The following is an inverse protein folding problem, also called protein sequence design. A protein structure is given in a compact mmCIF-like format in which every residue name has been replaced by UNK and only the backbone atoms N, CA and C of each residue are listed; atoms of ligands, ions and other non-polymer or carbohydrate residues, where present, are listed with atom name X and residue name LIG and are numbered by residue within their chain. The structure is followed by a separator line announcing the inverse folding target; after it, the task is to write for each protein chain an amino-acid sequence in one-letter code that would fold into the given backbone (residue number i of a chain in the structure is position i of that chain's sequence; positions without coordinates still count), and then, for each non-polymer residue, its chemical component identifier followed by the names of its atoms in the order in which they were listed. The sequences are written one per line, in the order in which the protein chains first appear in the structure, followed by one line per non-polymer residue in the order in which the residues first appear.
data_IF_142370472104
#
_entry.id   IF_142370472104
#
_cell.length_a   1.000
_cell.length_b   1.000
_cell.length_c   1.000
_cell.angle_alpha   90.00
_cell.angle_beta   90.00
_cell.angle_gamma   90.00
#
_symmetry.space_group_name_H-M   'P 1'
#
loop_
_entity.id
_entity.type
_entity.pdbx_description
1 polymer ?
#
# COMPACT_ATOMS: atom_id res chain seq x y z
N UNK A 1 -1.46 7.24 4.74
CA UNK A 1 -1.37 8.56 4.87
C UNK A 1 0.01 8.78 3.99
N UNK A 2 -0.76 10.38 3.65
CA UNK A 2 -0.11 11.00 3.06
C UNK A 2 1.16 11.38 3.83
N UNK A 3 2.39 11.70 3.64
CA UNK A 3 3.56 12.29 4.16
C UNK A 3 3.67 13.70 3.91
N UNK A 4 4.21 13.49 2.64
CA UNK A 4 5.05 14.21 1.39
C UNK A 4 4.09 14.30 0.18
N UNK A 5 2.94 15.06 -0.20
CA UNK A 5 2.51 14.80 -1.79
C UNK A 5 2.92 15.86 -2.71
N UNK A 6 3.09 15.67 -3.90
CA UNK A 6 2.96 16.76 -4.89
C UNK A 6 1.95 17.83 -4.82
N UNK A 7 2.10 18.57 -5.27
CA UNK A 7 1.02 19.88 -5.10
C UNK A 7 0.45 19.55 -6.77
N UNK A 8 -1.16 20.22 -6.56
CA UNK A 8 -1.83 20.18 -7.53
C UNK A 8 -2.68 18.85 -8.21
N UNK A 9 -2.93 17.81 -7.19
CA UNK A 9 -3.69 16.68 -7.36
C UNK A 9 -2.44 15.35 -8.66
N UNK A 10 -1.25 15.81 -8.34
CA UNK A 10 -0.82 14.46 -9.71
C UNK A 10 -0.19 13.28 -9.10
N UNK A 11 -0.53 13.07 -7.49
CA UNK A 11 -0.55 11.70 -7.08
C UNK A 11 -1.64 11.08 -6.83
N UNK A 12 -2.23 10.55 -7.08
CA UNK A 12 -3.19 9.38 -7.20
C UNK A 12 -3.37 7.59 -6.90
N UNK A 13 -4.15 7.47 -6.72
CA UNK A 13 -4.41 5.76 -6.77
C UNK A 13 -5.66 5.71 -7.66
N UNK A 14 -5.92 4.58 -8.36
CA UNK A 14 -7.05 4.50 -8.84
C UNK A 14 -7.25 2.99 -8.38
N UNK A 15 -8.36 2.11 -7.77
CA UNK A 15 -8.87 1.08 -7.44
C UNK A 15 -10.33 1.09 -7.80
N UNK A 16 -10.27 -0.16 -9.00
CA UNK A 16 -11.31 -0.03 -9.91
C UNK A 16 -11.52 1.24 -10.60
N UNK A 17 -13.08 1.10 -10.53
CA UNK A 17 -13.87 2.73 -11.56
C UNK A 17 -13.18 3.72 -10.88
N UNK A 18 -12.77 3.52 -9.05
CA UNK A 18 -12.81 5.15 -8.17
C UNK A 18 -11.03 5.40 -8.26
N UNK A 19 -10.80 6.55 -8.46
CA UNK A 19 -9.68 7.63 -8.61
C UNK A 19 -9.63 8.48 -7.18
N UNK A 20 -9.16 8.67 -6.32
CA UNK A 20 -8.63 9.41 -5.01
C UNK A 20 -7.24 9.60 -5.62
N UNK A 21 -7.01 11.06 -4.64
CA UNK A 21 -5.29 11.88 -4.96
C UNK A 21 -5.36 11.79 -3.33
N UNK A 22 -4.15 11.70 -3.19
CA UNK A 22 -3.21 11.74 -2.39
C UNK A 22 -3.53 13.13 -1.39
N UNK A 23 -3.72 12.92 -0.34
CA UNK A 23 -3.29 14.40 0.09
C UNK A 23 -2.57 14.77 1.89
N UNK A 24 -1.52 15.67 2.14
CA UNK A 24 -0.85 15.24 3.34
C UNK A 24 -1.99 15.08 4.49
N UNK A 25 -1.16 14.18 5.17
CA UNK A 25 -2.19 14.21 6.43
C UNK A 25 -2.87 13.44 6.35
N UNK A 26 -3.76 12.88 5.33
CA UNK A 26 -4.81 12.14 4.99
C UNK A 26 -4.96 10.58 5.39
N UNK A 27 -5.66 9.80 5.40
CA UNK A 27 -5.35 8.61 5.17
C UNK A 27 -6.56 8.30 3.87
N UNK A 28 -6.34 7.16 3.21
CA UNK A 28 -6.67 6.29 2.17
C UNK A 28 -6.84 5.38 2.84
N UNK A 29 -7.96 4.75 2.39
CA UNK A 29 -8.50 2.82 2.68
C UNK A 29 -9.15 2.27 1.64
N UNK A 30 -8.22 1.48 0.86
CA UNK A 30 -8.75 0.66 -0.46
C UNK A 30 -8.08 -1.19 -0.08
N UNK A 31 -8.85 -1.48 -0.64
CA UNK A 31 -8.79 -2.79 -0.77
C UNK A 31 -8.18 -3.29 -2.37
N UNK A 32 -6.67 -3.89 -2.08
CA UNK A 32 -6.05 -4.19 -3.14
C UNK A 32 -6.35 -5.47 -3.95
N UNK A 33 -7.12 -6.07 -3.63
CA UNK A 33 -7.41 -6.98 -4.01
C UNK A 33 -8.87 -6.75 -5.52
N UNK A 34 -8.94 -5.79 -5.73
CA UNK A 34 -8.87 -5.10 -6.91
C UNK A 34 -8.29 -4.74 -8.05
N UNK A 35 -8.09 -4.62 -8.97
CA UNK A 35 -7.27 -4.06 -9.75
C UNK A 35 -6.47 -2.77 -9.32
N UNK A 36 -5.66 -1.92 -9.31
CA UNK A 36 -5.35 -0.84 -8.84
C UNK A 36 -3.85 -0.51 -9.82
N UNK A 37 -4.03 0.89 -9.56
CA UNK A 37 -2.53 1.35 -9.80
C UNK A 37 -2.64 2.59 -9.08
N UNK A 38 -1.12 3.01 -8.77
CA UNK A 38 -0.74 4.50 -8.62
C UNK A 38 -0.09 4.98 -9.06
N UNK A 39 0.02 6.59 -9.17
CA UNK A 39 0.36 7.22 -10.20
C UNK A 39 1.09 8.63 -9.68
N UNK A 40 2.29 9.31 -9.84
CA UNK A 40 2.57 10.11 -9.50
C UNK A 40 2.50 11.12 -10.55
N UNK A 41 2.08 12.14 -11.31
CA UNK A 41 2.34 12.81 -12.63
C UNK A 41 3.16 13.98 -12.44
N UNK A 42 3.76 14.35 -11.12
CA UNK A 42 5.00 15.48 -10.86
C UNK A 42 6.04 15.09 -10.96
N UNK A 43 6.72 16.14 -11.75
CA UNK A 43 7.83 15.61 -12.50
C UNK A 43 8.79 16.31 -11.41
N UNK A 44 8.88 17.03 -10.79
CA UNK A 44 9.71 17.60 -9.90
C UNK A 44 9.52 17.29 -8.26
N UNK A 45 8.09 16.67 -7.88
CA UNK A 45 8.04 16.60 -6.62
C UNK A 45 8.00 14.84 -6.38
N UNK A 46 8.55 14.39 -5.66
CA UNK A 46 8.30 13.15 -5.25
C UNK A 46 7.15 12.92 -3.94
N UNK A 47 6.64 11.59 -4.09
CA UNK A 47 5.10 11.44 -3.01
C UNK A 47 5.55 10.22 -1.97
N UNK A 48 5.54 10.61 -1.26
CA UNK A 48 5.72 9.74 0.11
C UNK A 48 4.65 9.60 0.82
N UNK A 49 4.11 8.26 1.22
CA UNK A 49 3.11 7.72 2.35
C UNK A 49 3.56 6.70 3.36
N UNK A 50 2.62 7.06 4.10
CA UNK A 50 2.88 5.75 4.94
C UNK A 50 2.33 4.55 4.77
N UNK A 51 2.24 3.65 4.22
CA UNK A 51 1.32 2.51 4.02
C UNK A 51 1.55 1.41 5.10
N UNK A 52 0.03 1.07 5.40
CA UNK A 52 -0.10 -0.56 6.42
C UNK A 52 -1.07 -0.85 5.75
N UNK A 53 -0.33 -2.42 5.68
CA UNK A 53 -1.66 -3.45 5.69
C UNK A 53 -2.29 -4.04 6.59
N UNK A 54 -3.32 -4.56 5.93
CA UNK A 54 -4.13 -4.78 7.11
C UNK A 54 -5.22 -6.28 6.51
N UNK A 55 -5.36 -7.21 7.69
CA UNK A 55 -6.45 -8.09 6.68
C UNK A 55 -7.66 -7.69 7.73
N UNK A 56 -8.71 -7.81 6.04
CA UNK A 56 -10.20 -7.39 6.47
C UNK A 56 -10.69 -9.00 7.45
N UNK A 57 -10.89 -9.18 8.38
CA UNK A 57 -10.89 -10.41 9.23
C UNK A 57 -12.73 -10.64 9.34
N UNK A 58 -13.29 -9.37 9.15
CA UNK A 58 -14.75 -9.41 8.97
C UNK A 58 -15.09 -10.52 8.04
N UNK A 59 -14.32 -11.09 6.94
CA UNK A 59 -14.74 -11.57 5.35
C UNK A 59 -13.64 -12.67 5.25
N UNK A 60 -13.14 -12.97 6.20
CA UNK A 60 -11.82 -14.34 6.49
C UNK A 60 -12.07 -15.29 7.63
N UNK A 61 -11.84 -16.77 7.26
CA UNK A 61 -11.87 -17.69 8.34
C UNK A 61 -11.18 -17.98 8.74
N UNK A 62 -11.12 -18.35 9.74
CA UNK A 62 -9.51 -18.25 10.92
C UNK A 62 -8.83 -19.17 9.84
N UNK A 63 -8.97 -20.05 9.07
CA UNK A 63 -7.95 -20.72 8.26
C UNK A 63 -7.50 -19.88 7.14
N UNK A 64 -8.85 -19.11 6.65
CA UNK A 64 -7.92 -18.49 5.55
C UNK A 64 -6.80 -17.26 6.00
N UNK A 65 -7.07 -16.67 7.32
CA UNK A 65 -6.48 -16.01 8.14
C UNK A 65 -4.65 -16.35 8.65
N UNK A 66 -4.88 -17.73 8.62
CA UNK A 66 -3.70 -18.59 9.29
C UNK A 66 -2.61 -18.71 7.75
N UNK A 67 -3.08 -18.70 6.63
CA UNK A 67 -2.79 -19.46 5.37
C UNK A 67 -2.48 -17.56 4.88
N UNK A 68 -2.90 -16.68 4.90
CA UNK A 68 -2.34 -15.12 4.84
C UNK A 68 -1.12 -14.93 5.63
N UNK A 69 -1.26 -15.23 7.08
CA UNK A 69 -0.12 -15.31 7.74
C UNK A 69 1.27 -15.49 7.10
N UNK A 70 1.15 -17.21 6.49
CA UNK A 70 2.05 -17.94 6.54
C UNK A 70 2.75 -17.21 5.17
N UNK A 71 1.67 -17.23 4.25
CA UNK A 71 2.21 -16.22 2.88
C UNK A 71 3.37 -15.16 3.19
N UNK A 72 2.83 -14.43 4.11
CA UNK A 72 3.60 -13.22 4.33
C UNK A 72 4.68 -13.74 5.25
N UNK A 73 4.78 -14.37 6.02
CA UNK A 73 6.07 -14.96 6.58
C UNK A 73 6.95 -15.04 5.57
N UNK A 74 6.39 -16.21 4.69
CA UNK A 74 7.32 -16.68 3.37
C UNK A 74 7.86 -15.35 2.81
N UNK A 75 7.07 -14.55 2.04
CA UNK A 75 7.46 -13.39 1.58
C UNK A 75 8.80 -12.34 2.18
N UNK A 76 8.85 -12.55 3.70
CA UNK A 76 9.22 -11.40 4.13
C UNK A 76 11.03 -12.10 4.30
N UNK A 77 10.57 -13.42 4.44
CA UNK A 77 12.20 -14.78 4.34
C UNK A 77 12.64 -14.68 2.80
N UNK A 78 11.71 -14.68 1.39
CA UNK A 78 12.50 -14.08 0.37
C UNK A 78 13.11 -13.24 0.39
N UNK A 79 12.16 -11.70 0.37
CA UNK A 79 12.88 -10.51 0.23
C UNK A 79 14.16 -9.92 1.21
N UNK A 80 13.90 -10.85 2.30
CA UNK A 80 15.35 -10.72 3.31
C UNK A 80 16.72 -11.51 2.50
N UNK A 81 16.45 -12.74 1.66
CA UNK A 81 17.33 -13.73 1.17
C UNK A 81 17.65 -12.61 -0.23
N UNK A 82 16.76 -11.70 -0.87
CA UNK A 82 17.15 -11.28 -1.70
C UNK A 82 17.74 -10.03 -1.75
N UNK A 83 17.89 -9.41 -0.31
CA UNK A 83 18.82 -8.29 -0.04
C UNK A 83 17.72 -6.98 -0.10
N UNK A 84 16.52 -7.41 0.54
CA UNK A 84 15.53 -6.34 0.40
C UNK A 84 15.54 -6.13 2.11
N UNK A 85 15.70 -5.22 2.52
CA UNK A 85 15.66 -4.42 3.93
C UNK A 85 14.35 -3.73 4.43
N UNK A 86 12.94 -4.13 3.56
CA UNK A 86 12.08 -3.79 4.11
C UNK A 86 11.34 -4.47 4.70
N UNK A 87 11.54 -4.52 6.02
CA UNK A 87 10.85 -5.46 7.20
C UNK A 87 9.85 -4.06 8.11
N UNK A 88 8.77 -4.75 8.12
CA UNK A 88 8.15 -3.97 9.22
C UNK A 88 7.23 -2.75 8.57
N UNK A 89 8.05 -1.48 8.31
CA UNK A 89 7.76 -0.21 7.96
C UNK A 89 8.30 -0.36 6.41
N UNK A 90 7.34 -0.74 5.29
CA UNK A 90 7.47 0.18 4.29
C UNK A 90 7.17 1.79 3.63
N UNK A 91 8.13 2.73 3.51
CA UNK A 91 7.89 3.83 3.34
C UNK A 91 7.86 3.63 1.68
N UNK A 92 6.45 4.54 1.16
CA UNK A 92 6.05 3.98 -0.38
C UNK A 92 6.05 5.20 -0.65
#
# INVERSE_FOLDING_TARGET
MGIQIPHGRKAYIRVGPETQYWENGKCLLYDTTFLHETRNDSVEEERIVLHVDFFNTFSMTPLEIQIMQYIYEIREKVLKAEGSTKVGAQIL
#
